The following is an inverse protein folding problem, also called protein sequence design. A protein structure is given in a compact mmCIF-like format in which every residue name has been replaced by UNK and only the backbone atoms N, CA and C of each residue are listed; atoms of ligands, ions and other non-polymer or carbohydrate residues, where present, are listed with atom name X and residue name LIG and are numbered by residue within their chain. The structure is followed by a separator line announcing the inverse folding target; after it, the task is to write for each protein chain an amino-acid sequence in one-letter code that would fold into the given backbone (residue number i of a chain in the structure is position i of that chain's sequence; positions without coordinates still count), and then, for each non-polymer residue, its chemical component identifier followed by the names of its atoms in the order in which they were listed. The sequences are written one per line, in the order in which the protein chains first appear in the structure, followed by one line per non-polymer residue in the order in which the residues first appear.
data_IF_567123214767
#
_entry.id   IF_567123214767
#
_cell.length_a   1.000
_cell.length_b   1.000
_cell.length_c   1.000
_cell.angle_alpha   90.00
_cell.angle_beta   90.00
_cell.angle_gamma   90.00
#
_symmetry.space_group_name_H-M   'P 1'
#
loop_
_entity.id
_entity.type
_entity.pdbx_description
1 polymer ?
#
# COMPACT_ATOMS: atom_id res chain seq x y z
N UNK A 1 2.96 -0.15 2.17
CA UNK A 1 3.59 -0.48 3.64
C UNK A 1 2.35 -0.66 4.55
N UNK A 2 2.54 -0.54 5.56
CA UNK A 2 1.68 -0.13 6.72
C UNK A 2 1.79 1.09 6.86
N UNK A 3 0.01 1.66 6.99
CA UNK A 3 -0.20 2.90 7.35
C UNK A 3 0.43 3.66 8.11
N UNK A 4 1.12 3.39 9.19
CA UNK A 4 1.97 4.19 10.56
C UNK A 4 3.20 4.36 9.77
N UNK A 5 4.31 3.64 8.75
CA UNK A 5 5.49 4.04 8.24
C UNK A 5 4.93 5.11 6.98
N UNK A 6 3.55 5.04 6.50
CA UNK A 6 3.37 6.26 5.26
C UNK A 6 3.02 7.36 6.12
N UNK A 7 2.31 7.08 7.47
CA UNK A 7 2.03 8.54 8.09
C UNK A 7 3.15 9.44 8.30
N UNK A 8 3.85 8.36 9.18
CA UNK A 8 5.48 9.11 9.42
C UNK A 8 6.20 9.61 8.26
N UNK A 9 6.76 8.87 7.34
CA UNK A 9 7.15 8.94 6.13
C UNK A 9 6.34 10.92 5.51
N UNK A 10 4.91 10.56 5.35
CA UNK A 10 4.23 12.32 4.97
C UNK A 10 4.59 12.99 5.88
N UNK A 11 4.65 12.80 7.48
CA UNK A 11 4.59 13.75 8.30
C UNK A 11 6.58 14.22 7.94
N UNK A 12 7.72 13.19 7.92
CA UNK A 12 9.17 14.15 7.68
C UNK A 12 9.40 14.56 6.62
N UNK A 13 8.08 15.02 4.94
CA UNK A 13 8.28 15.24 4.35
C UNK A 13 7.60 16.51 4.02
N UNK A 14 6.13 16.24 4.39
CA UNK A 14 5.17 17.55 4.31
C UNK A 14 4.52 18.10 5.57
N UNK A 15 4.99 17.29 6.46
CA UNK A 15 4.74 18.27 7.82
C UNK A 15 3.59 17.41 8.23
N UNK A 16 2.57 17.89 9.40
CA UNK A 16 1.26 17.62 9.89
C UNK A 16 -0.31 17.66 9.13
N UNK A 17 0.12 18.13 8.25
CA UNK A 17 -0.91 18.65 7.75
C UNK A 17 -1.90 17.72 7.28
N UNK A 18 -3.23 17.77 7.64
CA UNK A 18 -3.93 16.94 7.80
C UNK A 18 -4.17 16.09 6.19
N UNK A 19 -4.69 17.06 5.33
CA UNK A 19 -4.93 16.46 3.97
C UNK A 19 -3.13 15.90 3.37
N UNK A 20 -2.43 16.15 3.48
CA UNK A 20 -1.21 15.43 3.04
C UNK A 20 -1.54 13.99 3.89
N UNK A 21 -1.60 13.86 5.03
CA UNK A 21 -1.92 12.97 5.88
C UNK A 21 -2.91 11.72 5.36
N UNK A 22 -3.64 12.30 5.07
CA UNK A 22 -4.74 11.64 4.86
C UNK A 22 -4.55 10.91 3.29
N UNK A 23 -3.89 11.52 2.34
CA UNK A 23 -3.07 11.34 1.03
C UNK A 23 -2.06 10.31 0.85
N UNK A 24 -1.50 9.84 1.66
CA UNK A 24 -0.22 8.99 2.06
C UNK A 24 -0.62 7.98 2.42
N UNK A 25 -1.26 7.68 3.10
CA UNK A 25 -2.05 6.97 4.29
C UNK A 25 -3.47 6.19 3.49
N UNK A 26 -3.95 7.05 3.02
CA UNK A 26 -5.40 7.10 2.42
C UNK A 26 -5.38 5.57 1.06
N UNK A 27 -4.41 5.82 0.36
CA UNK A 27 -4.17 4.56 -0.35
C UNK A 27 -4.38 3.21 0.06
N UNK A 28 -3.63 3.18 0.82
CA UNK A 28 -3.71 1.58 2.14
C UNK A 28 -4.87 1.42 3.09
N UNK A 29 -6.06 2.56 2.68
CA UNK A 29 -7.20 1.92 4.00
C UNK A 29 -7.88 1.39 3.26
N UNK A 30 -8.21 0.93 1.82
CA UNK A 30 -8.61 -0.37 1.52
C UNK A 30 -8.11 -1.32 1.93
N UNK A 31 -7.31 -1.96 1.80
CA UNK A 31 -6.60 -3.04 2.17
C UNK A 31 -6.57 -3.20 3.67
N UNK A 32 -6.70 -2.28 4.64
CA UNK A 32 -6.57 -2.31 5.98
C UNK A 32 -8.21 -2.48 6.55
N UNK A 33 -8.82 -2.06 6.08
CA UNK A 33 -10.41 -1.90 6.29
C UNK A 33 -11.04 -3.51 5.35
N UNK A 34 -10.74 -3.70 4.49
CA UNK A 34 -11.32 -4.86 3.70
C UNK A 34 -10.67 -6.41 4.12
N UNK A 35 -9.08 -5.80 3.52
CA UNK A 35 -8.72 -7.16 3.36
C UNK A 35 -7.99 -8.33 4.86
N UNK A 36 -7.90 -7.35 6.01
CA UNK A 36 -7.22 -7.68 7.15
C UNK A 36 -8.16 -8.12 8.26
N UNK A 37 -9.86 -7.32 7.93
CA UNK A 37 -10.45 -8.46 8.28
C UNK A 37 -11.11 -9.66 7.99
N UNK A 38 -10.86 -10.02 6.25
CA UNK A 38 -10.59 -11.41 5.89
C UNK A 38 -9.46 -12.23 6.27
N UNK A 39 -8.33 -11.71 6.54
CA UNK A 39 -7.01 -12.86 7.17
C UNK A 39 -7.53 -13.04 8.23
N UNK A 40 -8.03 -12.23 9.35
CA UNK A 40 -8.79 -12.41 10.93
C UNK A 40 -10.05 -13.67 10.33
N UNK A 41 -10.56 -13.82 9.58
CA UNK A 41 -11.83 -14.93 9.41
C UNK A 41 -11.14 -15.80 9.14
N UNK A 42 -10.26 -15.93 7.81
CA UNK A 42 -9.56 -16.97 7.45
C UNK A 42 -8.92 -17.66 8.54
N UNK A 43 -8.37 -17.78 9.55
CA UNK A 43 -8.33 -18.29 10.71
C UNK A 43 -6.45 -17.54 11.38
N UNK A 44 -6.96 -15.92 11.06
CA UNK A 44 -6.26 -15.15 11.73
C UNK A 44 -4.64 -15.05 11.04
N UNK A 45 -3.70 -13.98 11.68
CA UNK A 45 -2.52 -13.63 11.43
C UNK A 45 -1.50 -15.05 11.33
N UNK A 46 -1.82 -15.33 12.43
CA UNK A 46 -0.86 -16.91 13.15
C UNK A 46 -0.52 -17.47 11.87
N UNK A 47 -2.11 -18.31 11.68
CA UNK A 47 -2.53 -19.17 10.61
C UNK A 47 -1.54 -18.69 9.14
N UNK A 48 -2.55 -18.17 9.05
CA UNK A 48 -1.66 -17.92 7.15
C UNK A 48 0.30 -17.20 7.32
N UNK A 49 0.30 -16.64 8.44
CA UNK A 49 1.78 -16.56 8.39
C UNK A 49 2.72 -17.97 8.39
N UNK A 50 2.11 -19.28 9.06
CA UNK A 50 2.70 -19.97 9.43
C UNK A 50 2.39 -21.42 8.32
N UNK A 51 1.27 -21.26 7.58
CA UNK A 51 0.65 -22.03 6.42
C UNK A 51 1.10 -20.97 5.31
N UNK A 52 1.06 -19.76 5.13
CA UNK A 52 1.19 -19.45 3.90
C UNK A 52 -0.02 -19.15 2.80
N UNK A 53 -1.37 -19.65 3.33
CA UNK A 53 -2.41 -19.69 2.97
C UNK A 53 -2.86 -18.22 2.97
N UNK A 54 -2.78 -17.45 2.37
CA UNK A 54 -3.11 -16.10 2.24
C UNK A 54 -5.09 -16.17 1.77
N UNK A 55 -6.05 -15.34 2.10
CA UNK A 55 -7.15 -15.41 1.59
C UNK A 55 -7.11 -14.91 0.00
N UNK A 56 -7.90 -15.16 -0.92
CA UNK A 56 -7.87 -14.46 -2.34
C UNK A 56 -8.22 -12.91 -2.11
N UNK A 57 -7.59 -11.98 -2.40
CA UNK A 57 -8.71 -10.68 -2.57
C UNK A 57 -9.52 -10.57 -3.40
N UNK A 58 -10.78 -9.70 -3.20
CA UNK A 58 -11.34 -9.61 -3.94
C UNK A 58 -11.40 -8.52 -5.28
N UNK A 59 -12.16 -8.75 -6.59
CA UNK A 59 -11.84 -8.47 -7.70
C UNK A 59 -12.04 -6.97 -7.44
N UNK A 60 -12.93 -6.04 -6.93
CA UNK A 60 -13.16 -5.02 -6.30
C UNK A 60 -12.17 -4.15 -5.80
N UNK A 61 -11.20 -5.12 -4.68
CA UNK A 61 -10.41 -4.58 -3.90
C UNK A 61 -9.26 -4.47 -4.52
N UNK A 62 -8.53 -5.59 -5.22
CA UNK A 62 -7.73 -5.43 -6.80
C UNK A 62 -7.84 -4.24 -7.04
N UNK A 63 -9.16 -3.52 -7.82
CA UNK A 63 -9.00 -2.98 -9.03
C UNK A 63 -8.99 -1.24 -8.21
N UNK A 64 -9.64 -1.07 -6.36
CA UNK A 64 -9.05 -0.50 -5.48
C UNK A 64 -7.72 0.31 -5.74
N UNK A 65 -7.27 -0.67 -5.32
CA UNK A 65 -5.59 -1.17 -5.11
C UNK A 65 -4.48 -0.51 -6.55
N UNK A 66 -4.95 -0.77 -7.22
CA UNK A 66 -4.51 -0.88 -8.34
C UNK A 66 -4.68 0.79 -8.91
N UNK A 67 -5.80 1.18 -8.65
CA UNK A 67 -6.09 2.38 -9.10
C UNK A 67 -5.48 3.41 -8.08
N UNK A 68 -5.38 3.81 -6.66
CA UNK A 68 -4.84 4.16 -5.77
C UNK A 68 -3.33 4.25 -5.71
N UNK A 69 -2.44 2.97 -6.51
CA UNK A 69 -1.73 3.06 -6.11
C UNK A 69 -0.85 3.05 -8.06
N UNK A 70 -1.54 3.89 -8.70
CA UNK A 70 -0.91 3.97 -10.04
C UNK A 70 -0.36 5.55 -10.06
N UNK A 71 1.07 5.53 -10.29
CA UNK A 71 1.41 6.98 -10.92
C UNK A 71 1.20 7.35 -11.72
N UNK A 72 0.39 7.03 -12.75
CA UNK A 72 -0.48 7.56 -14.16
C UNK A 72 -1.63 8.21 -13.49
N UNK A 73 -2.66 7.68 -12.63
CA UNK A 73 -3.62 8.62 -12.20
C UNK A 73 -3.01 9.34 -11.18
N UNK A 74 -2.07 9.36 -10.33
CA UNK A 74 -1.92 10.46 -9.80
C UNK A 74 -1.23 11.33 -10.89
N UNK A 75 -0.73 10.99 -11.61
CA UNK A 75 -0.11 12.34 -12.40
C UNK A 75 -1.29 12.92 -12.98
N UNK A 76 -2.47 12.06 -13.77
CA UNK A 76 -3.74 12.77 -14.20
C UNK A 76 -4.21 13.55 -13.38
N UNK A 77 -4.32 13.28 -12.31
CA UNK A 77 -5.28 13.99 -11.40
C UNK A 77 -4.29 15.14 -10.85
N UNK A 78 -3.11 15.13 -10.81
CA UNK A 78 -2.25 16.66 -10.45
C UNK A 78 -2.23 17.47 -12.09
N UNK A 79 -1.80 16.93 -12.95
CA UNK A 79 -2.36 17.58 -14.27
C UNK A 79 -3.55 18.55 -14.04
N UNK A 80 -4.62 17.59 -13.81
CA UNK A 80 -5.95 18.12 -13.67
C UNK A 80 -6.16 19.32 -12.83
N UNK A 81 -5.79 18.72 -11.58
CA UNK A 81 -5.47 20.10 -10.17
C UNK A 81 -4.81 21.33 -10.76
N UNK A 82 -3.73 21.37 -11.26
CA UNK A 82 -2.69 22.35 -12.03
C UNK A 82 -3.29 23.08 -12.88
N UNK A 83 -4.31 22.50 -13.75
CA UNK A 83 -5.00 23.25 -14.80
C UNK A 83 -6.03 24.11 -14.54
N UNK A 84 -6.84 23.47 -13.69
CA UNK A 84 -7.84 24.34 -12.97
C UNK A 84 -7.50 25.15 -12.03
N UNK A 85 -6.62 25.08 -11.29
CA UNK A 85 -6.28 25.73 -10.09
C UNK A 85 -5.21 26.57 -9.97
N UNK A 86 -4.56 26.60 -11.11
CA UNK A 86 -3.01 26.96 -11.14
C UNK A 86 -1.89 26.09 -10.28
N UNK A 87 -1.41 25.56 -9.59
CA UNK A 87 -1.58 24.90 -8.69
C UNK A 87 -1.25 23.32 -8.39
N UNK A 88 -0.57 22.66 -7.64
CA UNK A 88 -0.17 21.34 -7.69
C UNK A 88 -0.32 21.02 -6.20
N UNK A 89 -1.46 20.85 -5.58
CA UNK A 89 -1.92 20.25 -3.96
C UNK A 89 -0.45 19.66 -3.43
N UNK A 90 -0.13 20.13 -2.13
CA UNK A 90 0.89 19.20 -1.24
C UNK A 90 0.67 17.76 -1.18
N UNK A 91 -1.07 17.71 -1.02
CA UNK A 91 -1.89 16.13 -0.71
C UNK A 91 -1.33 15.10 -1.79
N UNK A 92 -1.77 16.14 -3.15
CA UNK A 92 -1.15 15.41 -4.41
C UNK A 92 0.19 14.07 -4.59
N UNK A 93 1.33 15.49 -4.23
CA UNK A 93 2.85 14.83 -3.67
C UNK A 93 2.83 14.04 -2.64
N UNK A 94 2.24 14.19 -1.83
CA UNK A 94 2.35 13.39 -0.56
C UNK A 94 1.33 12.21 -1.28
N UNK A 95 0.44 12.00 -1.80
CA UNK A 95 0.36 10.60 -2.51
C UNK A 95 1.16 9.93 -3.41
N UNK A 96 2.14 10.62 -4.20
CA UNK A 96 2.60 10.28 -5.10
C UNK A 96 3.70 9.98 -4.22
N UNK A 97 4.39 10.32 -2.88
CA UNK A 97 5.57 10.00 -2.09
C UNK A 97 5.07 8.65 -1.73
N UNK A 98 3.96 8.55 -1.50
CA UNK A 98 2.76 7.38 -0.35
C UNK A 98 3.90 6.25 -1.78
N UNK A 99 3.54 6.33 -3.29
CA UNK A 99 3.35 5.34 -4.39
C UNK A 99 4.97 5.00 -4.39
N UNK A 100 5.52 5.83 -4.70
CA UNK A 100 7.10 5.75 -4.54
C UNK A 100 7.82 4.71 -3.42
N UNK A 101 6.99 5.33 -2.13
CA UNK A 101 7.84 4.10 -1.41
C UNK A 101 7.44 2.99 -1.61
N UNK A 102 6.36 2.64 -2.27
CA UNK A 102 6.08 0.91 -2.23
C UNK A 102 6.14 0.15 -3.63
N UNK A 103 7.01 1.25 -4.43
CA UNK A 103 7.46 0.60 -5.59
C UNK A 103 8.58 -0.13 -5.03
N UNK A 104 9.79 0.25 -4.27
CA UNK A 104 11.13 -0.90 -4.19
C UNK A 104 10.68 -1.89 -2.55
N UNK A 105 9.41 -1.84 -2.48
CA UNK A 105 8.92 -2.17 -0.69
C UNK A 105 7.85 -2.97 -0.94
N UNK A 106 7.38 -3.57 -1.78
CA UNK A 106 6.55 -4.41 -2.01
C UNK A 106 6.82 -5.27 -3.26
N UNK A 107 6.26 -6.75 -2.84
CA UNK A 107 6.66 -8.05 -3.40
C UNK A 107 5.60 -8.23 -4.89
N UNK A 108 5.92 -9.16 -5.33
CA UNK A 108 5.57 -8.74 -7.10
C UNK A 108 3.36 -9.32 -6.67
N UNK A 109 3.02 -9.92 -5.75
CA UNK A 109 2.26 -9.90 -5.96
C UNK A 109 1.02 -8.61 -5.56
N UNK A 110 1.52 -7.74 -4.34
CA UNK A 110 1.24 -6.60 -4.46
C UNK A 110 2.11 -5.34 -4.74
N UNK A 111 2.79 -5.76 -6.12
CA UNK A 111 3.32 -4.19 -6.59
C UNK A 111 2.38 -2.88 -7.21
N UNK A 112 2.71 -1.96 -7.11
CA UNK A 112 1.78 -1.01 -7.56
C UNK A 112 1.99 -0.88 -9.20
N UNK A 113 1.06 -0.97 -9.29
CA UNK A 113 1.03 -1.00 -11.21
C UNK A 113 1.18 0.24 -11.46
N UNK A 114 1.98 0.68 -11.84
CA UNK A 114 2.57 2.29 -12.04
C UNK A 114 1.64 3.05 -13.24
N UNK A 115 1.42 2.48 -14.21
CA UNK A 115 1.16 2.72 -15.49
C UNK A 115 -0.44 2.35 -15.63
N UNK A 116 -0.89 1.93 -14.19
CA UNK A 116 -2.65 1.56 -14.65
C UNK A 116 -3.67 2.80 -14.90
N UNK A 117 -4.94 2.60 -15.48
CA UNK A 117 -5.18 1.31 -16.35
C UNK A 117 -4.67 1.07 -17.31
N UNK A 118 -3.73 1.91 -17.94
CA UNK A 118 -2.91 1.75 -19.31
C UNK A 118 -2.11 0.34 -19.53
N UNK A 119 -1.06 0.11 -18.48
CA UNK A 119 -0.41 -1.11 -18.25
C UNK A 119 -0.06 -1.78 -16.95
N UNK A 120 -0.13 -3.19 -17.12
CA UNK A 120 -0.01 -3.54 -15.62
C UNK A 120 1.46 -3.74 -15.46
N UNK A 121 2.17 -3.06 -16.25
CA UNK A 121 3.63 -3.31 -15.74
C UNK A 121 3.50 -2.83 -14.21
N UNK A 122 4.65 -3.59 -13.16
CA UNK A 122 4.96 -3.48 -11.84
C UNK A 122 6.27 -3.54 -11.90
N UNK A 123 7.29 -3.30 -11.35
CA UNK A 123 8.12 -3.28 -10.40
C UNK A 123 8.55 -4.58 -8.99
N UNK A 124 9.17 -5.46 -9.48
CA UNK A 124 9.31 -6.83 -8.28
C UNK A 124 10.06 -6.29 -6.89
N UNK A 125 9.97 -5.33 -6.34
CA UNK A 125 10.77 -5.15 -5.01
C UNK A 125 10.79 -5.68 -3.77
N UNK A 126 11.38 -5.37 -2.78
CA UNK A 126 11.73 -6.33 -1.37
C UNK A 126 10.37 -6.00 -0.97
N UNK A 127 9.55 -6.95 -0.66
CA UNK A 127 8.40 -7.22 -0.05
C UNK A 127 8.62 -7.43 1.54
N UNK A 128 8.66 -6.48 2.37
CA UNK A 128 8.68 -6.87 3.96
C UNK A 128 8.22 -7.66 4.60
N UNK A 129 7.16 -8.26 3.78
CA UNK A 129 5.98 -9.54 4.66
C UNK A 129 7.28 -10.32 4.30
N UNK A 130 7.62 -10.50 2.80
CA UNK A 130 8.50 -11.97 2.43
C UNK A 130 9.54 -12.10 3.22
N UNK A 131 10.57 -10.81 4.00
CA UNK A 131 11.32 -10.71 4.72
C UNK A 131 11.16 -11.07 6.00
N UNK A 132 10.79 -10.58 6.49
CA UNK A 132 9.90 -10.51 7.82
C UNK A 132 9.47 -11.93 8.34
N UNK A 133 8.75 -12.69 7.53
CA UNK A 133 7.94 -13.91 7.51
C UNK A 133 8.89 -14.83 8.06
N UNK A 134 9.78 -15.38 7.37
CA UNK A 134 10.31 -16.57 8.35
C UNK A 134 11.30 -16.16 9.54
N UNK A 135 11.53 -15.56 10.18
CA UNK A 135 11.98 -14.89 11.29
C UNK A 135 10.68 -15.02 12.61
N UNK A 136 9.51 -14.63 11.92
CA UNK A 136 8.16 -14.38 12.62
C UNK A 136 7.40 -16.04 13.13
N UNK A 137 7.79 -17.02 11.83
CA UNK A 137 7.33 -18.01 12.04
C UNK A 137 8.33 -18.71 12.67
N UNK A 138 9.60 -18.86 13.18
CA UNK A 138 10.16 -18.87 13.55
C UNK A 138 9.62 -18.68 15.55
N UNK A 139 9.64 -17.12 15.53
CA UNK A 139 9.15 -16.90 16.67
C UNK A 139 7.78 -17.64 17.08
N UNK A 140 7.17 -17.65 16.70
CA UNK A 140 5.74 -18.54 16.69
C UNK A 140 5.20 -19.45 16.82
N UNK A 141 6.51 -20.40 15.84
CA UNK A 141 6.68 -22.24 16.62
C UNK A 141 7.66 -22.04 17.61
N UNK A 142 8.21 -21.34 18.24
CA UNK A 142 8.78 -21.27 19.64
C UNK A 142 8.00 -20.90 20.37
N UNK A 143 7.34 -20.02 20.70
CA UNK A 143 6.71 -19.60 21.29
C UNK A 143 5.33 -20.11 21.83
N UNK A 144 4.78 -21.03 20.98
CA UNK A 144 3.82 -21.82 20.88
C UNK A 144 4.14 -23.57 21.15
N UNK A 145 4.93 -23.86 21.66
CA UNK A 145 5.78 -24.87 22.46
C UNK A 145 6.20 -24.95 24.06
#
# INVERSE_FOLDING_TARGET
MDPLTHALITCIFFGKDKASLAAGVGPDLPFWTVYYPQVLRSGGVRHVLITGDWPAASPALKVAYDATHSLALVGIVAILARTLTGRIPRSLLAWALHILVDIPTHGRAWSPRIFWPLSDYAFAGLSWVEVATPTLVKLLRWVGR
#
